data_IF_161691280999
#
_entry.id   IF_161691280999
#
_cell.length_a   1.000
_cell.length_b   1.000
_cell.length_c   1.000
_cell.angle_alpha   90.00
_cell.angle_beta   90.00
_cell.angle_gamma   90.00
#
_symmetry.space_group_name_H-M   'P 1'
#
loop_
_entity.id
_entity.type
_entity.pdbx_description
1 polymer ?
#
# COMPACT_ATOMS: atom_id res chain seq x y z
N UNK A 1 39.61 -14.54 -4.04
CA UNK A 1 40.31 -13.20 -4.99
C UNK A 1 39.03 -12.38 -4.48
N UNK A 2 39.62 -11.06 -3.79
CA UNK A 2 38.29 -10.00 -3.35
C UNK A 2 38.41 -9.41 -4.93
N UNK A 3 36.86 -8.81 -5.35
CA UNK A 3 36.61 -8.19 -6.24
C UNK A 3 35.77 -7.06 -5.82
N UNK A 4 35.83 -5.86 -6.52
CA UNK A 4 34.84 -5.12 -6.17
C UNK A 4 33.86 -4.42 -7.44
N UNK A 5 33.03 -3.83 -7.18
CA UNK A 5 31.80 -3.88 -8.20
C UNK A 5 30.94 -2.30 -7.73
N UNK A 6 30.84 -1.37 -8.52
CA UNK A 6 30.34 -0.51 -8.59
C UNK A 6 28.57 -0.40 -9.24
N UNK A 7 28.24 -0.58 -8.37
CA UNK A 7 26.75 -0.27 -8.73
C UNK A 7 26.30 1.10 -9.16
N UNK A 8 25.83 2.03 -10.41
CA UNK A 8 25.56 3.22 -10.12
C UNK A 8 24.50 2.99 -10.44
N UNK A 9 23.38 4.07 -10.14
CA UNK A 9 21.80 4.03 -10.64
C UNK A 9 21.73 5.36 -10.97
N UNK A 10 20.77 5.83 -11.22
CA UNK A 10 19.92 7.35 -11.13
C UNK A 10 19.54 7.56 -10.15
N UNK A 11 19.16 6.86 -8.87
CA UNK A 11 18.50 6.44 -7.88
C UNK A 11 19.28 6.00 -6.35
N UNK A 12 20.36 6.34 -5.79
CA UNK A 12 20.32 5.00 -4.74
C UNK A 12 19.52 5.63 -3.54
N UNK A 13 19.36 5.16 -2.63
CA UNK A 13 18.23 4.85 -1.57
C UNK A 13 18.81 4.02 -0.08
N UNK A 14 19.29 4.35 0.66
CA UNK A 14 20.30 3.43 1.64
C UNK A 14 19.08 3.02 2.98
N UNK A 15 17.56 3.63 2.85
CA UNK A 15 17.00 3.94 3.85
C UNK A 15 17.00 4.96 4.47
N UNK A 16 17.78 5.49 4.89
CA UNK A 16 18.17 6.81 5.63
C UNK A 16 18.19 8.53 4.87
N UNK A 17 17.74 9.25 5.65
CA UNK A 17 17.82 10.43 5.27
C UNK A 17 16.56 10.85 3.85
N UNK A 18 17.63 11.30 2.80
CA UNK A 18 16.96 11.65 1.33
C UNK A 18 17.75 10.77 0.31
N UNK A 19 16.80 10.19 -0.54
CA UNK A 19 17.66 9.47 -1.81
C UNK A 19 18.82 10.98 -2.19
N UNK A 20 19.52 9.71 -2.89
CA UNK A 20 20.66 10.34 -4.17
C UNK A 20 20.31 10.04 -5.22
N UNK A 21 20.60 11.27 -6.26
CA UNK A 21 20.46 11.15 -7.37
C UNK A 21 21.91 11.16 -7.89
N UNK A 22 22.05 10.06 -9.17
CA UNK A 22 23.21 10.19 -9.38
C UNK A 22 23.61 9.07 -8.51
N UNK A 23 23.19 8.46 -7.80
CA UNK A 23 24.13 7.39 -7.08
C UNK A 23 25.14 5.84 -7.00
N UNK A 24 25.74 5.79 -6.39
CA UNK A 24 26.87 4.54 -6.27
C UNK A 24 26.58 3.50 -5.05
N UNK A 25 26.54 2.20 -5.35
CA UNK A 25 27.01 1.46 -4.03
C UNK A 25 27.76 0.54 -4.77
N UNK A 26 29.21 0.32 -3.87
CA UNK A 26 30.30 0.01 -3.92
C UNK A 26 30.09 -1.97 -3.22
N UNK A 27 30.54 -2.36 -4.17
CA UNK A 27 30.02 -4.13 -3.30
C UNK A 27 31.61 -4.68 -3.28
N UNK A 28 31.95 -5.35 -2.24
CA UNK A 28 33.13 -6.31 -2.32
C UNK A 28 32.97 -7.83 -2.17
N UNK A 29 33.36 -8.72 -3.38
CA UNK A 29 32.42 -9.79 -2.84
C UNK A 29 34.26 -11.06 -3.14
N UNK A 30 33.92 -11.47 -1.86
CA UNK A 30 35.06 -12.89 -2.18
C UNK A 30 34.30 -14.04 -1.73
N UNK A 31 34.41 -14.78 -2.83
CA UNK A 31 33.70 -16.03 -3.06
C UNK A 31 32.52 -15.50 -3.43
N UNK A 32 31.27 -16.79 -3.50
CA UNK A 32 29.90 -16.04 -3.09
C UNK A 32 29.52 -14.84 -1.93
N UNK A 33 30.21 -14.50 -1.02
CA UNK A 33 30.10 -13.19 -0.30
C UNK A 33 30.03 -12.21 -1.17
N UNK A 34 29.07 -11.41 -0.42
CA UNK A 34 29.00 -10.05 -1.39
C UNK A 34 28.88 -8.81 -0.21
N UNK A 35 29.42 -7.99 0.16
CA UNK A 35 29.49 -7.17 1.33
C UNK A 35 29.25 -5.58 0.62
N UNK A 36 28.43 -5.01 1.16
CA UNK A 36 28.28 -2.90 1.15
C UNK A 36 29.44 -2.57 1.39
N UNK A 37 30.31 -2.01 0.43
CA UNK A 37 31.55 -1.19 1.39
C UNK A 37 31.42 0.35 1.28
N UNK A 38 30.49 0.65 0.73
CA UNK A 38 29.96 2.27 0.51
C UNK A 38 28.84 2.51 0.17
N UNK A 39 28.15 3.57 0.11
CA UNK A 39 26.63 4.26 -0.59
C UNK A 39 27.17 5.61 -0.47
N UNK A 40 27.86 6.21 -1.64
CA UNK A 40 27.83 7.53 -1.96
C UNK A 40 27.45 7.74 -3.38
N UNK A 41 27.59 9.17 -3.58
CA UNK A 41 27.64 9.71 -4.63
C UNK A 41 28.83 8.97 -6.07
N UNK A 42 28.00 8.68 -7.25
CA UNK A 42 29.21 7.90 -8.21
C UNK A 42 30.33 8.47 -8.44
N UNK A 43 30.35 9.61 -8.03
CA UNK A 43 31.80 10.39 -8.51
C UNK A 43 32.89 10.30 -7.34
N UNK A 44 31.84 10.22 -6.03
CA UNK A 44 33.11 10.21 -5.00
C UNK A 44 33.19 8.62 -4.92
N UNK A 45 32.63 7.55 -5.33
CA UNK A 45 32.72 6.70 -5.77
C UNK A 45 33.73 6.23 -6.47
N UNK A 46 33.71 6.70 -7.70
CA UNK A 46 35.02 6.37 -8.55
C UNK A 46 36.03 6.85 -8.33
N UNK A 47 36.36 7.84 -7.81
CA UNK A 47 38.00 8.48 -7.09
C UNK A 47 38.06 7.38 -5.70
N UNK A 48 36.96 6.90 -4.84
CA UNK A 48 37.55 6.33 -3.58
C UNK A 48 37.60 4.77 -4.57
N UNK A 49 37.22 4.33 -5.20
CA UNK A 49 37.28 2.62 -5.50
C UNK A 49 37.65 2.83 -7.16
N UNK A 50 38.77 3.55 -7.62
CA UNK A 50 39.40 3.44 -9.06
C UNK A 50 39.61 2.01 -9.40
N UNK A 51 39.60 0.88 -8.67
CA UNK A 51 39.88 -0.51 -9.06
C UNK A 51 38.37 -1.17 -9.51
N UNK A 52 37.29 -0.39 -9.14
CA UNK A 52 36.10 -1.57 -9.13
C UNK A 52 35.49 -1.29 -10.73
N UNK A 53 35.04 -2.77 -10.86
CA UNK A 53 34.31 -2.75 -11.82
C UNK A 53 32.58 -1.98 -12.11
N UNK A 54 32.91 -1.06 -12.55
CA UNK A 54 31.59 -0.04 -12.71
C UNK A 54 30.66 -0.83 -13.87
N UNK A 55 29.23 -0.99 -13.09
CA UNK A 55 28.13 -1.32 -13.92
C UNK A 55 27.01 -0.26 -13.64
N UNK A 56 26.07 0.06 -15.10
CA UNK A 56 24.90 1.45 -14.46
C UNK A 56 24.01 -0.17 -14.52
N UNK A 57 22.84 0.01 -13.55
CA UNK A 57 22.06 -1.00 -13.14
C UNK A 57 20.09 -0.36 -13.39
N UNK A 58 20.34 1.04 -13.85
CA UNK A 58 19.16 1.07 -13.96
C UNK A 58 18.76 2.63 -13.36
N UNK A 59 17.45 2.05 -12.90
CA UNK A 59 16.89 3.59 -12.26
C UNK A 59 17.09 3.86 -10.91
N UNK A 60 17.11 2.38 -10.35
CA UNK A 60 17.08 2.44 -8.57
C UNK A 60 18.11 1.52 -7.56
N UNK A 61 18.83 2.27 -6.54
CA UNK A 61 19.50 0.90 -5.65
C UNK A 61 18.43 1.31 -4.54
N UNK A 62 18.05 0.69 -3.80
CA UNK A 62 16.99 0.65 -2.65
C UNK A 62 17.21 -0.76 -1.59
N UNK A 63 16.70 -0.61 -0.53
CA UNK A 63 16.10 -1.56 0.30
C UNK A 63 15.13 -1.96 -0.52
N UNK A 64 14.46 -3.32 -0.08
CA UNK A 64 13.45 -4.14 -0.34
C UNK A 64 12.12 -3.09 -0.06
N UNK A 65 11.16 -3.28 -1.83
CA UNK A 65 10.43 -2.34 -1.94
C UNK A 65 8.96 -3.30 -0.62
N UNK A 66 8.24 -1.88 -0.63
CA UNK A 66 6.96 -2.43 0.21
C UNK A 66 5.54 -2.22 -0.26
N UNK A 67 4.95 -3.04 -0.38
CA UNK A 67 3.48 -3.30 -0.93
C UNK A 67 2.47 -2.99 0.23
N UNK A 68 2.49 -1.43 0.04
CA UNK A 68 1.46 -0.70 1.10
C UNK A 68 -0.12 -1.37 1.24
N UNK A 69 -0.26 -2.19 0.60
CA UNK A 69 -2.13 -2.17 0.04
C UNK A 69 -2.55 -3.15 -1.21
N UNK A 70 -3.04 -4.73 -1.02
CA UNK A 70 -3.18 -5.41 -2.09
C UNK A 70 -4.67 -5.93 -1.63
N UNK A 71 -4.96 -6.97 -2.25
CA UNK A 71 -6.24 -7.97 -1.82
C UNK A 71 -5.37 -9.50 -2.56
N UNK A 72 -4.82 -10.21 -2.17
CA UNK A 72 -4.30 -11.09 -2.39
C UNK A 72 -5.17 -12.28 -2.98
N UNK A 73 -6.20 -12.70 -2.68
CA UNK A 73 -7.55 -13.17 -2.61
C UNK A 73 -8.05 -12.85 -4.02
N UNK A 74 -7.71 -11.82 -4.36
CA UNK A 74 -8.69 -11.70 -6.00
C UNK A 74 -7.37 -11.67 -7.14
N UNK A 75 -5.75 -12.64 -6.75
CA UNK A 75 -5.35 -12.37 -7.44
C UNK A 75 -5.58 -13.24 -8.51
N UNK A 76 -6.79 -13.89 -9.00
CA UNK A 76 -7.06 -14.81 -9.81
C UNK A 76 -8.31 -14.31 -10.62
N UNK A 77 -8.76 -13.06 -10.61
CA UNK A 77 -9.49 -11.75 -10.78
C UNK A 77 -9.30 -11.64 -11.94
N UNK A 78 -10.03 -11.72 -12.92
CA UNK A 78 -9.45 -10.86 -14.26
C UNK A 78 -9.18 -9.73 -14.35
N UNK A 79 -7.97 -9.14 -14.61
CA UNK A 79 -8.09 -7.87 -14.91
C UNK A 79 -8.94 -7.07 -15.65
N UNK A 80 -9.65 -5.92 -15.20
CA UNK A 80 -10.83 -5.63 -16.49
C UNK A 80 -11.05 -3.98 -16.01
N UNK A 81 -10.23 -3.27 -17.10
CA UNK A 81 -10.29 -1.99 -17.01
C UNK A 81 -11.49 -1.24 -17.42
N UNK A 82 -12.06 -0.53 -16.63
CA UNK A 82 -13.65 -0.05 -16.76
C UNK A 82 -13.46 1.48 -15.80
N UNK A 83 -15.32 1.34 -15.48
CA UNK A 83 -15.26 2.25 -14.47
C UNK A 83 -15.52 1.89 -13.25
N UNK A 84 -14.76 2.53 -12.27
CA UNK A 84 -15.12 2.10 -10.78
C UNK A 84 -16.39 1.36 -10.46
N UNK A 85 -17.33 1.64 -10.76
CA UNK A 85 -18.70 1.17 -10.34
C UNK A 85 -18.66 -0.06 -11.11
N UNK A 86 -18.20 -0.52 -12.43
CA UNK A 86 -18.12 -1.71 -13.13
C UNK A 86 -17.20 -2.54 -12.48
N UNK A 87 -16.29 -2.62 -11.93
CA UNK A 87 -15.31 -2.79 -10.99
C UNK A 87 -15.62 -3.39 -10.14
N UNK A 88 -16.54 -2.09 -9.55
CA UNK A 88 -17.35 -3.13 -7.76
C UNK A 88 -18.51 -3.96 -7.79
N UNK A 89 -18.78 -3.59 -9.42
CA UNK A 89 -20.04 -4.62 -9.94
C UNK A 89 -19.52 -6.10 -10.15
N UNK A 90 -17.82 -6.20 -10.53
CA UNK A 90 -17.69 -7.14 -11.07
C UNK A 90 -16.83 -8.04 -9.82
N UNK A 91 -16.35 -7.31 -8.66
CA UNK A 91 -15.92 -7.94 -7.78
C UNK A 91 -17.00 -8.57 -6.99
N UNK A 92 -18.44 -8.05 -6.73
CA UNK A 92 -19.60 -8.62 -5.70
C UNK A 92 -19.78 -10.19 -6.98
N UNK A 93 -19.75 -9.65 -7.98
CA UNK A 93 -20.26 -11.35 -9.02
C UNK A 93 -19.25 -11.80 -8.88
N UNK A 94 -17.61 -12.00 -8.52
CA UNK A 94 -16.61 -12.72 -8.30
C UNK A 94 -16.46 -13.73 -6.68
N UNK A 95 -17.55 -13.01 -5.81
CA UNK A 95 -17.44 -12.72 -4.56
C UNK A 95 -17.95 -14.60 -4.30
N UNK A 96 -18.13 -15.63 -5.05
CA UNK A 96 -18.35 -16.74 -5.02
C UNK A 96 -17.37 -17.25 -5.59
N UNK A 97 -16.60 -17.38 -6.57
CA UNK A 97 -15.17 -17.59 -7.14
C UNK A 97 -14.45 -17.11 -6.02
N UNK A 98 -14.13 -15.85 -5.04
CA UNK A 98 -13.49 -15.64 -4.49
C UNK A 98 -13.33 -16.57 -3.23
N UNK A 99 -14.51 -16.90 -2.17
CA UNK A 99 -15.02 -17.66 -1.52
C UNK A 99 -13.97 -19.02 -1.57
N UNK A 100 -14.40 -19.66 -2.54
CA UNK A 100 -14.22 -20.81 -3.05
C UNK A 100 -12.63 -21.38 -3.37
N UNK A 101 -11.80 -20.46 -3.67
CA UNK A 101 -10.45 -20.18 -4.42
C UNK A 101 -9.89 -19.20 -4.00
N UNK A 102 -10.04 -18.43 -2.95
CA UNK A 102 -9.43 -17.12 -2.50
C UNK A 102 -8.49 -17.35 -1.40
N UNK A 103 -8.13 -18.97 -1.08
CA UNK A 103 -6.70 -18.78 -0.28
C UNK A 103 -5.54 -19.45 -1.41
N UNK A 104 -6.03 -20.33 -3.06
CA UNK A 104 -5.39 -20.68 -3.82
C UNK A 104 -5.00 -19.41 -4.47
N UNK A 105 -5.92 -18.33 -4.86
CA UNK A 105 -5.22 -17.17 -5.51
C UNK A 105 -4.39 -16.48 -4.37
N UNK A 106 -4.74 -16.01 -2.76
CA UNK A 106 -3.73 -15.88 -2.47
C UNK A 106 -2.28 -16.21 -2.16
N UNK A 107 -1.93 -17.20 -2.02
CA UNK A 107 -0.70 -17.92 -2.57
C UNK A 107 -0.04 -17.77 -3.93
N UNK A 108 -0.86 -17.65 -4.94
CA UNK A 108 -0.25 -17.28 -6.38
C UNK A 108 -0.05 -16.15 -6.27
N UNK A 109 -0.60 -15.37 -5.67
CA UNK A 109 -0.29 -13.74 -5.41
C UNK A 109 1.18 -13.84 -4.88
N UNK A 110 1.22 -14.35 -3.73
CA UNK A 110 2.15 -14.02 -2.86
C UNK A 110 3.43 -14.62 -3.69
N UNK A 111 3.66 -15.43 -4.44
CA UNK A 111 4.93 -16.23 -5.15
C UNK A 111 4.68 -15.38 -6.13
N UNK A 112 4.01 -14.53 -7.01
CA UNK A 112 4.39 -13.29 -7.88
C UNK A 112 4.97 -12.18 -6.81
N UNK A 113 4.57 -11.84 -6.09
CA UNK A 113 5.34 -10.72 -4.82
C UNK A 113 6.80 -11.26 -4.86
N UNK A 114 7.25 -12.63 -4.05
CA UNK A 114 8.40 -12.74 -4.00
C UNK A 114 9.10 -12.84 -5.08
N UNK A 115 8.81 -13.46 -6.16
CA UNK A 115 9.30 -13.71 -7.34
C UNK A 115 9.86 -12.17 -7.92
N UNK A 116 9.41 -10.85 -7.50
CA UNK A 116 9.26 -9.77 -7.47
C UNK A 116 10.22 -8.92 -6.30
N UNK A 117 10.92 -9.98 -5.42
CA UNK A 117 11.45 -9.82 -4.07
C UNK A 117 10.58 -8.73 -3.14
N UNK A 118 9.58 -9.05 -3.12
CA UNK A 118 8.62 -8.12 -2.27
C UNK A 118 8.22 -8.88 -1.14
N UNK A 119 8.38 -8.96 0.18
CA UNK A 119 7.87 -9.81 1.27
C UNK A 119 7.58 -9.06 2.55
N UNK A 120 7.39 -7.48 2.29
CA UNK A 120 6.84 -6.86 3.24
C UNK A 120 5.30 -6.30 2.18
N UNK A 121 4.07 -6.59 3.17
CA UNK A 121 2.66 -5.87 2.77
C UNK A 121 1.62 -5.76 3.66
N UNK A 122 0.77 -4.60 2.67
CA UNK A 122 -0.17 -4.60 3.59
C UNK A 122 -0.97 -5.20 2.67
N UNK A 123 -1.97 -6.50 3.66
CA UNK A 123 -2.89 -6.96 2.61
C UNK A 123 -4.65 -6.86 3.42
N UNK A 124 -5.31 -6.45 2.35
CA UNK A 124 -7.21 -6.41 2.70
C UNK A 124 -7.39 -8.30 2.64
N UNK A 125 -8.27 -8.71 4.14
CA UNK A 125 -8.01 -9.81 3.92
C UNK A 125 -9.71 -10.25 4.43
N UNK A 126 -10.25 -10.69 3.67
CA UNK A 126 -11.82 -11.37 3.69
C UNK A 126 -12.30 -12.88 4.42
N UNK A 127 -10.89 -14.01 4.42
CA UNK A 127 -11.24 -14.84 4.63
C UNK A 127 -10.35 -15.45 5.69
N UNK A 128 -10.38 -16.12 6.89
CA UNK A 128 -9.61 -16.68 8.10
C UNK A 128 -9.06 -17.58 7.39
N UNK A 129 -8.92 -18.03 6.29
CA UNK A 129 -7.78 -19.13 5.98
C UNK A 129 -6.33 -18.72 5.05
N UNK A 130 -6.89 -17.18 4.75
CA UNK A 130 -5.78 -16.50 3.98
C UNK A 130 -5.38 -15.70 5.41
N UNK A 131 -6.00 -15.13 6.65
CA UNK A 131 -5.52 -14.12 7.88
C UNK A 131 -4.44 -15.58 8.30
N UNK A 132 -4.79 -16.64 8.43
CA UNK A 132 -3.87 -17.63 9.01
C UNK A 132 -2.69 -18.20 8.28
N UNK A 133 -2.66 -17.85 6.96
CA UNK A 133 -1.52 -17.80 5.94
C UNK A 133 -0.93 -16.89 6.14
N UNK A 134 -1.27 -15.95 5.92
CA UNK A 134 -0.18 -14.63 6.45
C UNK A 134 0.49 -14.33 7.52
N UNK A 135 -0.41 -14.16 8.90
CA UNK A 135 -0.21 -14.28 10.52
C UNK A 135 1.16 -15.18 10.54
N UNK A 136 0.87 -16.41 9.62
CA UNK A 136 2.03 -17.83 10.04
C UNK A 136 3.17 -17.82 9.65
N UNK A 137 3.11 -16.80 8.37
CA UNK A 137 4.31 -16.86 7.39
C UNK A 137 5.91 -16.21 7.99
N UNK A 138 6.41 -17.54 7.21
CA UNK A 138 8.30 -17.25 8.34
C UNK A 138 8.96 -16.13 7.35
N UNK A 139 8.60 -16.03 6.04
CA UNK A 139 9.11 -15.12 5.43
C UNK A 139 8.18 -13.79 5.40
N UNK A 140 7.27 -13.49 5.89
CA UNK A 140 6.48 -11.99 5.10
C UNK A 140 6.82 -11.25 6.79
N UNK A 141 6.96 -10.10 6.06
CA UNK A 141 6.80 -9.06 6.60
C UNK A 141 5.26 -8.12 7.08
N UNK A 142 5.04 -7.14 7.98
CA UNK A 142 3.85 -6.18 7.07
C UNK A 142 2.36 -6.09 8.04
N UNK A 143 1.50 -6.28 7.40
CA UNK A 143 0.26 -6.27 7.92
C UNK A 143 -1.19 -6.68 7.30
N UNK A 144 -1.83 -8.16 7.73
CA UNK A 144 -2.85 -8.70 7.35
C UNK A 144 -3.96 -8.03 8.13
N UNK A 145 -4.97 -6.98 7.52
CA UNK A 145 -6.17 -6.24 7.63
C UNK A 145 -7.20 -6.95 7.51
N UNK A 146 -7.91 -6.87 8.37
CA UNK A 146 -9.18 -7.92 8.90
C UNK A 146 -10.27 -6.89 8.15
N UNK A 147 -10.94 -7.22 6.85
CA UNK A 147 -11.73 -6.44 6.33
C UNK A 147 -13.25 -6.55 7.15
N UNK A 148 -13.81 -5.26 7.61
CA UNK A 148 -15.07 -5.39 8.22
C UNK A 148 -16.34 -4.37 6.92
N UNK A 149 -17.31 -4.96 6.79
CA UNK A 149 -18.23 -3.88 6.47
C UNK A 149 -19.31 -4.09 6.96
N UNK A 150 -20.40 -3.24 6.94
CA UNK A 150 -21.52 -2.84 7.58
C UNK A 150 -22.52 -1.72 7.45
N UNK A 151 -23.13 -2.10 6.23
CA UNK A 151 -23.62 -0.48 6.52
C UNK A 151 -24.92 -0.12 7.07
N UNK A 152 -25.40 -1.06 7.44
CA UNK A 152 -26.72 -0.79 8.13
C UNK A 152 -26.36 -0.54 9.90
N UNK A 153 -26.47 0.80 10.62
CA UNK A 153 -26.32 1.00 11.82
C UNK A 153 -27.01 0.38 12.09
N UNK A 154 -27.62 -1.03 12.27
CA UNK A 154 -28.79 -2.11 13.16
C UNK A 154 -27.56 -3.01 13.50
N UNK A 155 -27.22 -2.98 11.94
CA UNK A 155 -26.16 -4.38 12.79
C UNK A 155 -24.91 -4.07 13.32
N UNK A 156 -24.56 -2.65 13.44
CA UNK A 156 -23.28 -2.31 14.43
C UNK A 156 -22.67 -3.28 15.37
N UNK A 157 -23.63 -3.45 16.47
CA UNK A 157 -22.85 -3.83 17.49
C UNK A 157 -22.71 -5.56 17.37
N UNK A 158 -23.21 -5.62 16.65
CA UNK A 158 -23.29 -7.62 16.18
C UNK A 158 -22.16 -7.96 15.17
N UNK A 159 -21.75 -6.99 13.99
CA UNK A 159 -20.69 -6.98 13.62
C UNK A 159 -19.08 -6.36 14.58
N UNK A 160 -19.85 -5.50 15.34
CA UNK A 160 -18.47 -5.35 16.10
C UNK A 160 -17.88 -6.55 17.30
N UNK A 161 -18.89 -7.30 17.75
CA UNK A 161 -18.84 -8.31 18.45
C UNK A 161 -18.35 -9.32 18.36
N UNK A 162 -18.70 -9.45 16.52
CA UNK A 162 -17.86 -10.63 16.07
C UNK A 162 -16.36 -10.56 15.26
N UNK A 163 -16.13 -9.21 15.04
CA UNK A 163 -15.44 -8.90 14.64
C UNK A 163 -14.06 -9.14 15.87
N UNK A 164 -14.58 -8.56 16.86
CA UNK A 164 -13.51 -8.30 18.39
C UNK A 164 -13.40 -9.98 18.42
N UNK A 165 -14.11 -10.93 18.32
CA UNK A 165 -13.90 -12.53 18.36
C UNK A 165 -12.81 -13.11 17.51
N UNK A 166 -13.36 -12.25 16.38
CA UNK A 166 -11.86 -13.12 15.11
C UNK A 166 -10.74 -12.27 15.37
N UNK A 167 -10.38 -11.12 15.74
CA UNK A 167 -9.64 -10.30 16.10
C UNK A 167 -8.90 -11.04 17.45
N UNK A 168 -9.45 -11.50 18.50
CA UNK A 168 -8.96 -12.16 19.57
C UNK A 168 -7.84 -14.13 19.14
N UNK A 169 -9.13 -14.38 18.23
CA UNK A 169 -8.59 -15.71 17.59
C UNK A 169 -7.30 -15.41 16.39
N UNK A 170 -7.26 -14.78 15.49
CA UNK A 170 -6.65 -14.47 14.79
C UNK A 170 -4.90 -13.66 15.57
N UNK A 171 -5.10 -13.42 16.89
CA UNK A 171 -4.05 -12.63 17.55
C UNK A 171 -3.18 -14.03 17.86
N UNK A 172 -3.83 -15.00 17.89
CA UNK A 172 -3.21 -16.58 18.16
C UNK A 172 -2.11 -16.35 17.18
N UNK A 173 -2.01 -16.54 16.22
CA UNK A 173 -1.45 -16.66 14.92
C UNK A 173 -0.13 -16.02 14.52
N UNK A 174 -0.21 -14.58 15.01
CA UNK A 174 0.79 -13.48 14.74
C UNK A 174 2.17 -14.43 15.53
N UNK A 175 3.39 -13.78 14.54
CA UNK A 175 4.58 -14.37 15.18
C UNK A 175 5.33 -12.92 15.43
N UNK A 176 6.19 -13.24 16.47
CA UNK A 176 7.26 -11.96 16.62
C UNK A 176 7.98 -11.77 15.38
N UNK A 177 8.29 -10.44 15.23
CA UNK A 177 8.64 -9.99 13.56
C UNK A 177 7.70 -10.49 12.63
N UNK A 178 7.04 -11.31 12.51
CA UNK A 178 6.18 -11.59 11.27
C UNK A 178 5.11 -10.45 10.84
N UNK A 179 4.25 -10.61 10.04
CA UNK A 179 3.03 -9.86 9.81
C UNK A 179 2.13 -9.99 10.81
N UNK A 180 2.01 -8.51 11.05
CA UNK A 180 0.59 -8.29 12.71
C UNK A 180 -0.72 -8.14 11.65
N UNK A 181 -1.64 -8.35 12.81
CA UNK A 181 -3.07 -8.18 12.47
C UNK A 181 -3.38 -6.80 12.45
N UNK A 182 -4.00 -6.07 11.68
CA UNK A 182 -4.43 -4.88 11.84
C UNK A 182 -6.36 -4.99 11.57
N UNK A 183 -6.83 -4.17 11.46
CA UNK A 183 -8.18 -3.88 10.88
C UNK A 183 -8.56 -3.02 9.87
N UNK A 184 -9.31 -3.33 9.03
CA UNK A 184 -10.18 -2.16 7.61
C UNK A 184 -11.55 -2.20 8.03
N UNK A 185 -11.75 -1.11 8.58
CA UNK A 185 -13.38 -0.58 7.31
C UNK A 185 -13.06 -0.58 6.51
N UNK A 186 -13.81 -1.54 5.52
CA UNK A 186 -13.81 -1.47 4.56
C UNK A 186 -13.75 0.49 3.49
N UNK A 187 -14.95 1.17 3.53
CA UNK A 187 -15.00 2.42 3.08
C UNK A 187 -15.66 3.01 3.75
N UNK A 188 -15.81 4.45 4.11
CA UNK A 188 -16.92 5.43 4.60
C UNK A 188 -18.58 4.78 4.58
N UNK A 189 -18.56 4.57 3.16
CA UNK A 189 -20.45 4.49 3.20
C UNK A 189 -20.35 2.48 2.92
N UNK A 190 -19.79 2.15 2.94
CA UNK A 190 -20.35 0.28 3.40
C UNK A 190 -19.91 0.22 4.89
N UNK A 191 -19.66 1.43 5.89
CA UNK A 191 -19.51 0.91 6.73
C UNK A 191 -20.37 1.66 7.67
N UNK A 192 -21.36 1.38 8.80
CA UNK A 192 -22.24 2.67 9.12
C UNK A 192 -21.79 3.49 10.28
N UNK A 193 -22.08 4.74 10.44
CA UNK A 193 -20.97 5.54 11.44
C UNK A 193 -20.89 5.09 12.91
N UNK A 194 -21.80 4.32 13.54
CA UNK A 194 -21.66 3.52 14.85
C UNK A 194 -21.07 2.63 14.88
N UNK A 195 -20.69 1.89 13.27
CA UNK A 195 -19.02 1.00 13.47
C UNK A 195 -18.39 1.14 13.29
N UNK A 196 -17.97 2.65 12.49
CA UNK A 196 -16.54 2.93 11.94
C UNK A 196 -16.33 3.53 13.09
N UNK A 197 -16.69 4.10 14.03
CA UNK A 197 -16.34 4.87 15.63
C UNK A 197 -16.40 3.53 16.60
N UNK A 198 -16.70 2.52 16.32
CA UNK A 198 -16.54 1.37 17.50
C UNK A 198 -15.36 0.62 17.08
N UNK A 199 -15.08 0.78 15.63
CA UNK A 199 -13.76 0.17 14.87
C UNK A 199 -12.27 0.64 15.53
N UNK A 200 -12.25 2.37 15.00
CA UNK A 200 -11.63 3.11 15.37
C UNK A 200 -11.30 3.44 16.93
N UNK A 201 -12.09 3.31 17.75
CA UNK A 201 -11.84 2.76 19.24
C UNK A 201 -11.17 1.96 19.90
N UNK A 202 -11.31 0.86 19.06
CA UNK A 202 -10.85 -0.48 19.36
C UNK A 202 -9.77 -0.96 18.82
N UNK A 203 -9.42 0.25 17.26
CA UNK A 203 -8.23 0.03 16.73
C UNK A 203 -7.14 1.06 17.65
N UNK A 204 -7.14 2.01 18.19
CA UNK A 204 -6.55 2.99 18.93
C UNK A 204 -6.56 2.43 20.03
N UNK A 205 -7.66 1.99 20.96
CA UNK A 205 -7.21 1.37 22.24
C UNK A 205 -6.64 -0.18 22.34
N UNK A 206 -6.44 -0.72 21.47
CA UNK A 206 -5.55 -1.81 21.26
C UNK A 206 -4.49 -1.88 20.02
N UNK A 207 -3.58 -0.69 19.92
CA UNK A 207 -2.63 -0.30 19.15
C UNK A 207 -2.56 -1.54 17.50
N UNK A 208 -4.09 -1.61 16.81
CA UNK A 208 -4.35 -2.43 16.01
C UNK A 208 -4.17 -1.23 14.61
N UNK A 209 -2.83 -1.41 13.64
CA UNK A 209 -3.10 -0.78 12.32
C UNK A 209 -4.23 -0.86 11.83
N UNK A 210 -4.76 0.27 11.51
CA UNK A 210 -5.99 0.28 10.67
C UNK A 210 -5.96 1.06 8.99
N UNK A 211 -6.38 0.10 7.77
CA UNK A 211 -6.42 1.01 6.64
C UNK A 211 -8.03 1.20 6.02
N UNK A 212 -8.00 2.27 5.13
CA UNK A 212 -9.77 2.43 4.81
C UNK A 212 -9.43 2.83 3.33
N UNK A 213 -10.11 2.15 2.34
CA UNK A 213 -10.41 2.99 0.99
C UNK A 213 -11.25 4.37 1.33
N UNK A 214 -10.69 5.17 0.72
CA UNK A 214 -11.23 6.91 1.00
C UNK A 214 -11.18 7.45 -0.29
N UNK A 215 -12.13 8.49 -0.45
CA UNK A 215 -11.78 9.47 -1.50
C UNK A 215 -11.05 8.84 -3.04
N UNK A 216 -11.65 7.55 -3.60
CA UNK A 216 -11.15 6.78 -4.22
C UNK A 216 -11.73 7.41 -6.25
N UNK A 217 -12.62 7.61 -6.19
CA UNK A 217 -13.69 7.99 -6.78
C UNK A 217 -14.52 9.33 -7.22
N UNK A 218 -14.84 9.98 -8.07
CA UNK A 218 -15.63 11.33 -7.72
C UNK A 218 -17.16 11.26 -7.70
N UNK A 219 -17.49 9.36 -8.14
CA UNK A 219 -18.60 9.05 -7.44
C UNK A 219 -18.79 8.83 -6.03
N UNK A 220 -18.06 8.50 -5.18
CA UNK A 220 -17.77 8.61 -3.74
C UNK A 220 -18.21 9.61 -3.46
N UNK A 221 -17.25 10.79 -3.54
CA UNK A 221 -17.64 12.10 -3.22
C UNK A 221 -18.56 12.75 -3.31
N UNK A 222 -19.83 12.80 -4.67
CA UNK A 222 -21.03 12.88 -5.10
C UNK A 222 -21.78 11.88 -3.89
N UNK A 223 -21.71 10.94 -3.89
CA UNK A 223 -22.48 10.31 -2.92
C UNK A 223 -22.65 10.60 -1.34
N UNK A 224 -21.35 10.98 -0.65
CA UNK A 224 -21.02 11.46 0.39
C UNK A 224 -21.70 13.11 0.54
N UNK A 225 -21.53 13.49 -0.23
CA UNK A 225 -21.98 14.81 -0.20
C UNK A 225 -23.37 15.55 -0.23
N UNK A 226 -23.73 14.82 -1.76
CA UNK A 226 -25.35 14.75 -2.40
C UNK A 226 -25.89 13.94 -2.54
N UNK A 227 -25.45 12.81 -2.42
CA UNK A 227 -26.93 11.53 -2.11
C UNK A 227 -26.55 11.38 -3.51
N UNK A 228 -25.95 11.81 -4.69
CA UNK A 228 -25.80 11.26 -5.75
C UNK A 228 -25.12 10.37 -6.74
N UNK A 229 -25.27 9.85 -7.90
CA UNK A 229 -24.16 9.45 -8.93
C UNK A 229 -24.66 7.63 -8.90
N UNK A 230 -23.66 6.97 -9.63
CA UNK A 230 -24.06 5.53 -10.09
C UNK A 230 -23.87 4.73 -8.91
N UNK A 231 -22.84 5.65 -7.59
CA UNK A 231 -22.62 4.74 -6.74
C UNK A 231 -23.23 4.30 -5.85
N UNK A 232 -24.46 5.67 -5.45
CA UNK A 232 -25.95 5.74 -4.87
C UNK A 232 -27.22 5.11 -5.50
N UNK A 233 -27.25 4.91 -6.54
CA UNK A 233 -27.89 3.93 -6.99
C UNK A 233 -27.79 2.70 -6.92
N UNK A 234 -26.13 2.36 -6.37
CA UNK A 234 -26.34 1.04 -5.86
C UNK A 234 -26.47 0.98 -4.77
N UNK A 235 -26.20 1.60 -4.28
CA UNK A 235 -26.10 1.91 -2.28
C UNK A 235 -27.66 1.45 -2.06
N UNK A 236 -28.54 2.37 -3.05
CA UNK A 236 -29.71 2.31 -2.41
C UNK A 236 -30.49 1.08 -2.75
N UNK A 237 -30.03 0.14 -3.43
CA UNK A 237 -30.61 -1.16 -3.34
C UNK A 237 -30.41 -2.22 -2.42
N UNK A 238 -29.06 -1.79 -1.54
CA UNK A 238 -28.95 -2.44 -0.48
C UNK A 238 -29.27 -2.00 0.90
N UNK A 239 -29.16 -0.49 0.69
CA UNK A 239 -29.64 0.11 2.03
C UNK A 239 -30.48 1.03 1.56
N UNK A 240 -31.86 1.17 1.31
CA UNK A 240 -32.66 2.54 0.55
C UNK A 240 -32.81 3.66 1.23
N UNK A 241 -32.80 3.63 2.83
CA UNK A 241 -32.78 4.72 3.50
C UNK A 241 -31.32 5.18 3.96
N UNK A 242 -30.06 4.63 3.21
CA UNK A 242 -28.81 5.49 3.27
C UNK A 242 -29.02 7.12 2.98
N UNK A 243 -28.71 7.79 3.39
CA UNK A 243 -28.50 9.27 3.49
C UNK A 243 -26.88 10.06 3.53
N UNK A 244 -26.56 10.75 2.60
CA UNK A 244 -25.52 11.12 2.43
C UNK A 244 -25.27 12.22 3.82
N UNK A 245 -24.01 12.39 4.00
CA UNK A 245 -23.26 13.29 4.91
C UNK A 245 -23.17 14.74 4.90
N UNK A 246 -23.40 15.09 3.71
CA UNK A 246 -22.77 16.53 3.30
C UNK A 246 -21.86 17.19 3.88
N UNK A 247 -20.57 15.95 3.67
CA UNK A 247 -19.06 16.22 3.76
C UNK A 247 -18.45 15.60 2.72
N UNK A 248 -17.11 15.55 2.46
CA UNK A 248 -16.19 14.74 1.81
C UNK A 248 -15.84 13.45 2.65
N UNK A 249 -15.61 12.12 2.22
CA UNK A 249 -15.21 11.37 3.22
C UNK A 249 -14.31 11.61 3.92
N UNK A 250 -13.30 12.33 3.50
CA UNK A 250 -12.32 12.25 4.89
C UNK A 250 -13.00 13.57 6.13
N UNK A 251 -13.65 14.50 5.69
CA UNK A 251 -14.61 15.25 6.68
C UNK A 251 -15.38 14.42 7.44
N UNK A 252 -15.84 13.04 6.64
CA UNK A 252 -16.52 12.62 7.16
C UNK A 252 -15.97 11.49 8.60
N UNK A 253 -15.15 10.84 7.78
CA UNK A 253 -14.39 10.12 8.98
C UNK A 253 -13.49 11.04 10.01
N UNK A 254 -13.13 12.32 9.68
CA UNK A 254 -12.73 13.30 10.71
C UNK A 254 -13.84 13.36 11.89
N UNK A 255 -14.93 13.71 11.32
CA UNK A 255 -15.94 14.14 12.00
C UNK A 255 -16.99 13.22 13.08
N UNK A 256 -16.29 11.96 12.76
CA UNK A 256 -16.60 10.54 13.39
C UNK A 256 -15.54 10.02 14.04
N UNK A 257 -14.08 10.94 14.45
CA UNK A 257 -13.20 11.03 14.70
C UNK A 257 -12.20 9.43 14.58
N UNK A 258 -12.53 9.16 13.47
CA UNK A 258 -12.07 8.07 12.69
C UNK A 258 -10.47 8.48 12.45
N UNK A 259 -10.09 9.54 12.32
CA UNK A 259 -8.55 9.57 12.03
C UNK A 259 -7.80 9.94 13.27
N UNK A 260 -8.47 9.99 14.22
CA UNK A 260 -7.72 9.58 15.57
C UNK A 260 -7.10 8.24 15.70
N UNK A 261 -7.26 7.11 14.90
CA UNK A 261 -6.89 5.84 15.07
C UNK A 261 -5.25 5.94 14.52
N UNK A 262 -5.59 6.92 13.77
CA UNK A 262 -4.08 6.59 12.45
C UNK A 262 -3.97 6.18 10.93
N UNK A 263 -5.37 5.95 10.77
CA UNK A 263 -5.67 5.22 9.21
C UNK A 263 -4.60 4.92 8.29
N UNK A 264 -4.00 4.24 7.68
CA UNK A 264 -3.47 4.24 6.32
C UNK A 264 -4.66 4.55 5.35
N UNK A 265 -4.55 5.46 4.65
CA UNK A 265 -5.92 6.09 3.86
C UNK A 265 -5.71 5.58 2.50
N UNK A 266 -6.31 4.72 1.75
CA UNK A 266 -6.33 4.25 0.63
C UNK A 266 -6.74 4.72 -0.37
N UNK A 267 -5.58 5.34 -1.83
CA UNK A 267 -6.22 5.61 -2.50
C UNK A 267 -6.24 7.10 -2.51
N UNK A 268 -7.20 8.28 -2.15
CA UNK A 268 -7.60 9.64 -1.71
C UNK A 268 -7.23 10.19 -3.17
N UNK A 269 -8.20 10.04 -3.95
CA UNK A 269 -7.52 10.52 -5.33
C UNK A 269 -8.64 11.81 -5.52
N UNK A 270 -9.99 11.94 -4.84
CA UNK A 270 -10.65 13.24 -4.87
C UNK A 270 -10.44 14.10 -3.62
N UNK A 271 -9.64 14.46 -3.53
CA UNK A 271 -9.48 15.33 -2.30
C UNK A 271 -9.31 16.85 -2.74
N UNK A 272 -9.54 17.65 -1.64
CA UNK A 272 -9.28 19.26 -1.48
C UNK A 272 -8.35 19.44 -0.40
N UNK A 273 -7.78 20.61 -0.23
CA UNK A 273 -6.75 21.10 0.50
C UNK A 273 -7.37 21.22 1.90
N UNK A 274 -8.35 21.38 2.50
CA UNK A 274 -9.11 20.93 4.00
C UNK A 274 -8.50 19.88 3.97
N UNK A 275 -9.03 18.98 3.39
CA UNK A 275 -9.37 17.14 3.38
C UNK A 275 -7.52 16.90 3.94
N UNK A 276 -6.64 17.33 3.04
CA UNK A 276 -5.07 17.07 3.10
C UNK A 276 -4.39 17.59 4.59
N UNK A 277 -5.20 18.87 4.88
CA UNK A 277 -4.90 19.74 6.23
C UNK A 277 -5.43 18.53 7.16
N UNK A 278 -6.30 18.18 7.14
CA UNK A 278 -7.18 17.27 8.22
C UNK A 278 -6.25 15.57 8.56
N UNK A 279 -5.47 15.05 7.21
CA UNK A 279 -5.12 13.85 6.88
C UNK A 279 -3.38 14.08 7.45
N UNK A 280 -2.95 15.08 7.05
CA UNK A 280 -1.67 15.63 8.20
C UNK A 280 -2.15 15.75 9.33
N UNK A 281 -2.90 16.97 10.17
CA UNK A 281 -3.26 16.80 11.68
C UNK A 281 -3.57 15.51 11.94
N UNK A 282 -3.73 14.18 11.41
CA UNK A 282 -4.11 13.27 11.95
C UNK A 282 -2.91 12.51 12.04
N UNK A 283 -1.88 13.08 11.19
CA UNK A 283 -0.47 11.91 10.98
C UNK A 283 -0.99 10.94 10.24
N UNK A 284 -1.88 10.62 9.68
CA UNK A 284 -2.34 9.38 8.36
C UNK A 284 -1.51 9.43 7.55
N UNK A 285 -0.83 8.35 6.80
CA UNK A 285 -0.35 8.04 5.82
C UNK A 285 -1.50 7.40 4.65
N UNK A 286 -0.99 7.89 2.95
CA UNK A 286 -1.93 7.76 1.98
C UNK A 286 -1.07 6.72 1.65
N UNK A 287 -1.80 5.42 0.90
CA UNK A 287 -1.09 4.66 -0.45
C UNK A 287 -1.56 5.37 -1.30
N UNK A 288 -1.12 5.17 -2.61
CA UNK A 288 -1.28 6.05 -4.07
C UNK A 288 -1.28 4.43 -4.79
N UNK A 289 -2.32 3.83 -5.46
CA UNK A 289 -2.61 2.91 -6.25
C UNK A 289 -2.53 3.62 -8.24
N UNK A 290 -1.85 3.84 -8.72
CA UNK A 290 -1.79 4.41 -9.36
C UNK A 290 -2.71 3.81 -10.80
N UNK A 291 -2.01 2.18 -10.97
CA UNK A 291 -2.38 1.32 -12.28
C UNK A 291 -3.47 0.94 -12.32
N UNK A 292 -4.12 1.23 -10.74
CA UNK A 292 -5.92 0.82 -10.21
C UNK A 292 -6.42 2.08 -10.38
N UNK A 293 -5.82 2.94 -10.45
CA UNK A 293 -6.40 4.29 -10.01
C UNK A 293 -7.12 4.62 -11.63
N UNK A 294 -5.87 4.64 -12.64
CA UNK A 294 -6.05 4.57 -13.95
C UNK A 294 -6.91 3.75 -14.60
N UNK A 295 -6.98 2.63 -14.53
CA UNK A 295 -7.71 1.45 -14.85
C UNK A 295 -9.08 1.74 -14.85
N UNK A 296 -9.78 1.98 -13.49
CA UNK A 296 -10.56 2.51 -13.09
C UNK A 296 -11.35 3.54 -12.83
N UNK A 297 -10.76 4.45 -13.97
CA UNK A 297 -10.91 5.87 -14.43
C UNK A 297 -11.00 7.14 -13.25
N UNK A 298 -10.28 6.65 -11.80
CA UNK A 298 -10.86 7.60 -10.72
C UNK A 298 -9.98 8.55 -10.74
N UNK A 299 -9.55 9.19 -11.98
CA UNK A 299 -8.46 10.29 -12.07
C UNK A 299 -6.65 10.40 -11.93
N UNK A 300 -6.27 11.35 -11.74
CA UNK A 300 -4.80 11.50 -11.23
C UNK A 300 -4.88 11.88 -9.44
N UNK A 301 -4.30 11.17 -8.69
CA UNK A 301 -3.83 11.41 -7.77
C UNK A 301 -3.25 12.95 -7.63
N UNK A 302 -3.60 13.81 -6.17
CA UNK A 302 -2.89 15.18 -6.45
C UNK A 302 -1.48 15.47 -5.74
N UNK A 303 -0.34 14.40 -6.16
CA UNK A 303 0.76 14.06 -5.38
C UNK A 303 1.43 15.53 -5.08
N UNK A 304 1.59 16.42 -5.48
CA UNK A 304 2.43 17.97 -5.38
C UNK A 304 1.16 18.51 -4.10
N UNK A 305 0.20 18.24 -3.56
CA UNK A 305 -0.87 18.41 -2.84
C UNK A 305 -0.24 17.66 -1.50
N UNK A 306 -0.49 16.38 -1.39
CA UNK A 306 0.21 15.76 -0.50
C UNK A 306 2.28 16.06 -0.10
N UNK A 307 2.67 16.29 -1.00
CA UNK A 307 4.25 16.52 -1.17
C UNK A 307 4.56 18.35 -0.13
N UNK A 308 3.44 19.06 -0.77
CA UNK A 308 3.62 20.31 -0.58
C UNK A 308 2.91 20.66 1.30
N UNK A 309 2.16 19.36 1.67
CA UNK A 309 1.61 19.52 2.72
C UNK A 309 2.59 18.50 3.92
N UNK A 310 3.73 17.83 3.20
CA UNK A 310 4.54 17.10 3.71
C UNK A 310 3.61 15.69 4.62
N UNK A 311 2.69 15.45 4.15
CA UNK A 311 2.36 14.17 4.00
C UNK A 311 2.97 12.53 3.54
N UNK A 312 2.97 11.59 4.19
CA UNK A 312 3.66 10.69 3.76
C UNK A 312 2.58 9.86 2.76
N UNK A 313 3.83 9.45 1.74
CA UNK A 313 2.80 8.71 0.73
C UNK A 313 3.31 7.64 0.51
N UNK A 314 2.95 6.53 0.35
CA UNK A 314 3.26 4.83 0.09
C UNK A 314 2.55 4.85 -1.16
N UNK A 315 2.88 3.21 -2.12
CA UNK A 315 2.64 2.61 -2.94
C UNK A 315 1.92 1.13 -2.60
N UNK A 316 0.59 1.23 -3.20
CA UNK A 316 0.31 0.16 -3.15
C UNK A 316 -0.33 -0.78 -4.44
N UNK A 317 -0.21 -1.98 -4.51
CA UNK A 317 -0.95 -2.63 -6.21
C UNK A 317 -2.53 -2.60 -6.37
N UNK A 318 -2.74 -2.62 -5.39
CA UNK A 318 -4.47 -2.98 -5.37
C UNK A 318 -4.68 -4.91 -5.33
N UNK A 319 -5.73 -4.94 -6.27
CA UNK A 319 -6.18 -6.29 -6.52
C UNK A 319 -5.59 -6.83 -7.97
N UNK A 320 -5.42 -7.50 -8.40
CA UNK A 320 -5.51 -7.94 -10.04
C UNK A 320 -6.31 -7.63 -10.84
N UNK A 321 -7.63 -7.18 -10.16
CA UNK A 321 -8.72 -6.85 -10.96
C UNK A 321 -8.55 -5.50 -11.44
N UNK A 322 -8.19 -5.44 -10.49
CA UNK A 322 -7.43 -3.43 -11.06
C UNK A 322 -6.29 -3.26 -11.32
N UNK A 323 -5.37 -3.98 -11.67
CA UNK A 323 -3.79 -3.63 -11.39
C UNK A 323 -3.66 -5.67 -12.10
N UNK A 324 -2.40 -5.63 -13.27
CA UNK A 324 -2.51 -6.35 -13.76
C UNK A 324 -0.98 -7.49 -13.61
N UNK A 325 -0.43 -6.73 -12.73
CA UNK A 325 0.30 -7.33 -11.29
C UNK A 325 0.66 -6.62 -10.56
N UNK A 326 1.40 -7.76 -9.22
CA UNK A 326 1.58 -7.05 -7.77
C UNK A 326 2.83 -6.76 -7.83
N UNK A 327 3.43 -5.89 -8.79
CA UNK A 327 4.84 -4.85 -8.89
C UNK A 327 4.94 -3.92 -8.81
N UNK A 328 5.35 -3.31 -7.25
CA UNK A 328 5.39 -2.16 -6.82
C UNK A 328 6.06 -1.35 -7.79
N UNK A 329 7.22 -1.51 -7.96
CA UNK A 329 8.35 -1.40 -9.17
C UNK A 329 7.44 -0.42 -10.40
N UNK A 330 6.56 -1.41 -11.08
CA UNK A 330 5.47 -0.92 -11.99
C UNK A 330 4.76 0.01 -11.55
N UNK A 331 3.78 0.14 -9.98
CA UNK A 331 3.01 1.46 -9.74
C UNK A 331 3.80 2.36 -9.32
N UNK A 332 5.46 2.23 -9.60
CA UNK A 332 6.17 3.40 -9.09
C UNK A 332 6.36 3.98 -10.88
N UNK A 333 6.97 3.16 -11.57
CA UNK A 333 7.07 3.51 -12.89
C UNK A 333 5.94 4.51 -13.70
N UNK A 334 4.49 3.68 -13.50
CA UNK A 334 3.64 3.98 -13.55
C UNK A 334 2.89 5.66 -13.08
N UNK A 335 3.34 5.92 -11.99
CA UNK A 335 3.24 6.92 -11.24
C UNK A 335 4.13 8.03 -11.62
N UNK A 336 5.09 7.63 -11.86
CA UNK A 336 6.60 8.44 -12.76
C UNK A 336 6.21 9.23 -14.00
N UNK A 337 5.44 8.18 -14.71
CA UNK A 337 4.63 8.81 -16.03
C UNK A 337 3.56 9.79 -15.84
N UNK A 338 2.40 9.35 -14.48
CA UNK A 338 1.36 10.04 -14.45
C UNK A 338 1.93 11.49 -14.23
N UNK A 339 2.37 11.54 -12.91
CA UNK A 339 2.76 13.16 -12.50
C UNK A 339 3.89 13.74 -13.07
N UNK A 340 5.05 13.50 -13.79
CA UNK A 340 5.73 13.67 -15.10
C UNK A 340 6.76 14.50 -13.77
N UNK A 341 7.24 15.93 -14.16
CA UNK A 341 7.78 16.60 -13.23
C UNK A 341 7.13 17.11 -11.49
N UNK A 342 5.81 16.33 -11.57
CA UNK A 342 5.41 16.85 -10.41
C UNK A 342 5.52 15.66 -9.66
N UNK A 343 6.41 15.00 -9.52
CA UNK A 343 7.59 13.77 -8.66
C UNK A 343 8.44 13.45 -9.07
N UNK A 344 9.24 13.66 -8.05
CA UNK A 344 10.51 13.87 -8.66
C UNK A 344 11.12 12.73 -8.15
N UNK A 345 12.05 12.03 -9.13
CA UNK A 345 12.09 9.98 -8.76
C UNK A 345 12.57 10.26 -7.65
N UNK A 346 13.55 10.42 -6.75
CA UNK A 346 13.95 10.67 -5.15
C UNK A 346 12.62 10.51 -4.28
N UNK A 347 11.63 11.23 -4.69
CA UNK A 347 10.17 10.94 -3.45
C UNK A 347 9.51 9.75 -4.15
N UNK A 348 9.63 9.14 -5.21
CA UNK A 348 9.06 8.09 -5.61
C UNK A 348 9.66 6.71 -4.89
N UNK A 349 11.18 6.78 -5.12
CA UNK A 349 12.09 5.94 -4.60
C UNK A 349 11.59 6.15 -3.13
N UNK A 350 11.83 6.92 -2.03
CA UNK A 350 11.50 7.10 -1.04
C UNK A 350 10.12 6.68 -0.97
N UNK A 351 8.93 7.21 -1.14
CA UNK A 351 7.33 6.24 -1.27
C UNK A 351 7.45 4.98 -1.03
N UNK A 352 7.94 3.98 -2.40
CA UNK A 352 7.97 2.97 -2.40
C UNK A 352 8.99 2.32 -1.11
N UNK A 353 9.85 2.69 -0.35
CA UNK A 353 10.12 2.14 0.77
C UNK A 353 9.97 2.71 2.18
N UNK A 354 10.19 4.05 2.36
CA UNK A 354 10.26 4.06 4.05
C UNK A 354 8.89 4.78 3.65
N UNK A 355 7.98 5.32 3.11
CA UNK A 355 6.36 5.61 2.67
C UNK A 355 5.67 4.24 3.19
N UNK A 356 6.09 3.05 2.24
CA UNK A 356 5.48 1.78 2.13
C UNK A 356 5.43 1.09 4.21
N UNK A 357 6.50 1.57 4.64
CA UNK A 357 7.20 0.99 6.07
C UNK A 357 5.95 1.73 6.79
N UNK A 358 6.36 3.61 6.62
CA UNK A 358 5.03 3.90 7.31
C UNK A 358 3.85 3.72 7.29
N UNK A 359 3.31 3.41 6.12
CA UNK A 359 1.91 2.97 5.95
C UNK A 359 1.43 1.89 6.74
N UNK A 360 2.52 0.84 6.95
CA UNK A 360 2.38 -0.40 7.29
C UNK A 360 2.88 -0.72 8.89
N UNK A 361 3.30 0.43 9.74
CA UNK A 361 3.83 1.18 10.74
C UNK A 361 5.07 0.01 11.39
N UNK A 362 6.13 0.22 10.31
CA UNK A 362 7.05 -0.64 10.26
C UNK A 362 8.54 0.05 10.64
N UNK A 363 9.38 -0.15 10.88
CA UNK A 363 10.91 0.40 10.49
C UNK A 363 11.45 -0.04 9.53
N UNK A 364 11.41 1.53 8.53
CA UNK A 364 12.09 1.59 7.72
C UNK A 364 13.82 0.38 7.18
N UNK A 365 13.78 -0.34 6.45
CA UNK A 365 14.78 -1.47 6.14
C UNK A 365 15.91 -0.49 5.58
N UNK A 366 17.84 -0.97 5.88
CA UNK A 366 18.32 0.06 5.80
C UNK A 366 19.56 -0.59 5.19
N UNK A 367 20.57 -0.35 4.54
CA UNK A 367 21.68 -0.89 4.42
C UNK A 367 22.70 0.03 4.66
N UNK A 368 24.02 -0.46 5.10
CA UNK A 368 25.22 0.26 5.72
C UNK A 368 26.42 -0.27 5.05
N UNK A 369 27.50 0.00 4.92
CA UNK A 369 28.89 -0.66 5.05
C UNK A 369 29.18 -1.71 5.66
N UNK A 370 29.06 -2.89 5.59
CA UNK A 370 29.57 -4.43 6.23
C UNK A 370 28.27 -5.00 6.30
N UNK A 371 26.85 -4.38 5.59
CA UNK A 371 25.48 -4.99 5.48
C UNK A 371 25.97 -6.25 4.13
N UNK A 372 25.65 -7.59 3.90
CA UNK A 372 24.84 -8.30 2.96
C UNK A 372 24.40 -7.39 1.94
N UNK A 373 25.06 -8.06 0.93
CA UNK A 373 24.22 -7.31 -0.47
C UNK A 373 22.84 -7.74 -0.84
N UNK A 374 22.55 -8.74 -0.67
CA UNK A 374 20.83 -9.37 -0.28
C UNK A 374 20.11 -8.31 0.30
N UNK A 375 20.72 -7.55 0.95
CA UNK A 375 19.73 -6.12 1.65
C UNK A 375 19.58 -5.18 0.27
N UNK A 376 20.13 -5.34 -0.71
CA UNK A 376 19.80 -4.90 -1.85
C UNK A 376 18.60 -5.13 -2.77
N UNK A 377 17.95 -3.86 -3.19
CA UNK A 377 16.93 -4.05 -4.08
C UNK A 377 17.64 -3.62 -5.56
N UNK A 378 17.47 -4.07 -6.23
CA UNK A 378 17.98 -3.39 -7.75
C UNK A 378 17.06 -3.04 -8.91
N UNK A 379 16.53 -2.02 -8.86
CA UNK A 379 15.47 -1.60 -10.14
C UNK A 379 15.83 -2.31 -11.33
N UNK A 380 16.05 -3.01 -12.00
CA UNK A 380 16.43 -3.39 -13.34
C UNK A 380 15.50 -3.24 -13.90
N UNK A 381 16.00 -2.41 -15.80
CA UNK A 381 15.23 -2.00 -16.26
C UNK A 381 14.21 -3.45 -16.40
N UNK A 382 13.44 -3.98 -16.73
CA UNK A 382 12.61 -5.33 -17.33
C UNK A 382 12.23 -5.02 -18.65
N UNK A 383 13.26 -6.06 -19.17
CA UNK A 383 12.71 -6.04 -20.65
C UNK A 383 11.57 -6.92 -21.15
N UNK A 384 10.31 -6.46 -20.51
CA UNK A 384 9.34 -6.85 -20.43
C UNK A 384 8.68 -5.75 -21.37
N UNK A 385 8.43 -6.38 -22.68
CA UNK A 385 7.71 -6.14 -24.04
C UNK A 385 5.91 -6.63 -23.07
#
# INVERSE_FOLDING_TARGET
MLQRHLLTADVVYNGMGTPRANGAVVLQTEGEEAQIVAAEDAETARQNFPDAREKHVGFAVSPPLVNAHTHLDLSYMPFSPGSYTDFITGVIAYNSERRARGLEAAKAGLEEMRRGGITTLGDIVTSEAVMELLLRAPDLQGVAYWEVLGPDPKDADTIFSETVEKLRKFRTWERPGGVKLGLSPHTPHTVSAPLLQKLAELALGSNLPMQIHVAESAGEVALHENGTGPLMEMMKRWLPHWQPSGLTPVQYLRDLSVLDAQPTLVHMVHVNEADVREVQRAGCTVVHCPRSNTALGCGRFPWELYMKRGVEVAFGTDSKGSSPTLSVKQEVMAARTLHGDRASDLALVRAAVKGGCRALSLTPPRFARGDDASELYVWEESNEQ
#
